data_IF_282431002494
#
_entry.id   IF_282431002494
#
_cell.length_a   1.000
_cell.length_b   1.000
_cell.length_c   1.000
_cell.angle_alpha   90.00
_cell.angle_beta   90.00
_cell.angle_gamma   90.00
#
_symmetry.space_group_name_H-M   'P 1'
#
loop_
_entity.id
_entity.type
_entity.pdbx_description
1 polymer ?
#
# COMPACT_ATOMS: atom_id res chain seq x y z
N UNK A 1 30.19 16.44 -34.73
CA UNK A 1 29.29 16.25 -33.76
C UNK A 1 29.71 17.14 -32.85
N UNK A 2 28.61 18.04 -32.53
CA UNK A 2 28.46 18.92 -31.40
C UNK A 2 28.70 17.91 -30.05
N UNK A 3 30.19 18.81 -29.47
CA UNK A 3 30.65 18.28 -27.67
C UNK A 3 29.59 18.69 -26.98
N UNK A 4 28.84 17.81 -26.24
CA UNK A 4 27.43 18.50 -25.04
C UNK A 4 28.45 19.13 -24.18
N UNK A 5 27.77 20.59 -23.76
CA UNK A 5 27.93 21.88 -23.45
C UNK A 5 28.17 21.24 -21.46
N UNK A 6 27.49 20.04 -21.47
CA UNK A 6 27.02 19.68 -19.83
C UNK A 6 27.89 18.36 -19.54
N UNK A 7 29.08 18.15 -18.69
CA UNK A 7 29.00 16.90 -18.14
C UNK A 7 27.88 15.80 -18.13
N UNK A 8 28.18 15.09 -18.79
CA UNK A 8 27.09 13.84 -18.99
C UNK A 8 26.41 13.55 -17.24
N UNK A 9 26.99 13.63 -16.00
CA UNK A 9 26.35 13.24 -14.97
C UNK A 9 25.33 14.56 -14.70
N UNK A 10 26.06 16.00 -14.81
CA UNK A 10 25.06 17.11 -14.74
C UNK A 10 23.94 16.80 -15.58
N UNK A 11 24.04 16.40 -16.75
CA UNK A 11 23.15 16.45 -17.85
C UNK A 11 21.95 15.52 -17.50
N UNK A 12 22.20 13.99 -16.86
CA UNK A 12 21.21 12.55 -16.06
C UNK A 12 20.85 13.43 -15.14
N UNK A 13 21.17 14.54 -13.99
CA UNK A 13 20.33 15.05 -13.14
C UNK A 13 19.14 16.05 -13.36
N UNK A 14 19.77 16.83 -14.41
CA UNK A 14 19.33 18.03 -14.68
C UNK A 14 17.49 17.22 -15.29
N UNK A 15 17.66 16.11 -16.12
CA UNK A 15 16.81 15.12 -16.98
C UNK A 15 16.11 14.76 -15.87
N UNK A 16 16.87 13.90 -14.90
CA UNK A 16 15.76 13.02 -13.23
C UNK A 16 15.31 14.01 -12.93
N UNK A 17 15.20 15.28 -12.19
CA UNK A 17 14.88 16.21 -11.60
C UNK A 17 13.17 16.41 -12.35
N UNK A 18 13.67 16.90 -13.53
CA UNK A 18 12.16 17.15 -14.95
C UNK A 18 11.41 16.67 -14.57
N UNK A 19 12.18 14.78 -14.66
CA UNK A 19 11.24 13.51 -14.51
C UNK A 19 10.42 13.33 -13.63
N UNK A 20 11.06 13.62 -12.87
CA UNK A 20 10.73 13.45 -11.09
C UNK A 20 9.14 14.80 -10.70
N UNK A 21 9.33 15.70 -11.35
CA UNK A 21 7.94 16.47 -11.56
C UNK A 21 6.84 15.91 -12.41
N UNK A 22 7.13 14.69 -12.98
CA UNK A 22 5.66 13.42 -13.35
C UNK A 22 4.72 14.13 -14.76
N UNK A 23 5.07 15.24 -15.18
CA UNK A 23 4.27 15.45 -16.25
C UNK A 23 4.53 15.66 -17.62
N UNK A 24 6.01 15.93 -17.51
CA UNK A 24 6.94 15.98 -18.68
C UNK A 24 7.72 14.42 -19.08
N UNK A 25 7.97 13.59 -18.53
CA UNK A 25 8.70 12.27 -18.77
C UNK A 25 8.34 11.84 -20.82
N UNK A 26 7.42 11.42 -21.08
CA UNK A 26 6.91 11.30 -22.19
C UNK A 26 7.54 12.03 -23.44
N UNK A 27 7.63 13.61 -22.88
CA UNK A 27 8.19 14.67 -24.21
C UNK A 27 9.93 14.34 -24.02
N UNK A 28 10.05 14.10 -22.86
CA UNK A 28 11.79 13.65 -22.32
C UNK A 28 12.38 12.80 -22.92
N UNK A 29 11.79 11.54 -23.00
CA UNK A 29 12.06 10.54 -23.72
C UNK A 29 12.68 10.84 -25.84
N UNK A 30 12.31 11.82 -25.79
CA UNK A 30 12.33 12.51 -27.28
C UNK A 30 13.33 13.08 -27.70
N UNK A 31 14.07 13.38 -26.42
CA UNK A 31 15.14 14.61 -26.61
C UNK A 31 16.18 13.67 -27.08
N UNK A 32 16.60 12.74 -26.43
CA UNK A 32 17.85 12.22 -27.27
C UNK A 32 18.54 10.57 -26.61
N UNK A 33 19.13 9.99 -27.52
CA UNK A 33 18.93 8.56 -27.06
C UNK A 33 19.53 8.52 -25.42
N UNK A 34 20.64 8.98 -25.29
CA UNK A 34 20.96 8.84 -23.77
C UNK A 34 19.83 9.14 -22.59
N UNK A 35 19.23 10.01 -22.86
CA UNK A 35 18.49 10.79 -22.08
C UNK A 35 17.15 9.46 -22.10
N UNK A 36 17.04 8.99 -23.51
CA UNK A 36 16.02 7.67 -23.19
C UNK A 36 16.30 7.02 -22.09
N UNK A 37 17.36 6.60 -22.23
CA UNK A 37 18.20 5.49 -21.50
C UNK A 37 18.23 6.02 -19.81
N UNK A 38 18.34 7.15 -19.63
CA UNK A 38 18.22 7.45 -18.20
C UNK A 38 16.84 7.61 -17.30
N UNK A 39 15.99 7.77 -18.38
CA UNK A 39 14.47 8.68 -17.83
C UNK A 39 13.84 7.88 -18.31
N UNK A 40 13.69 6.43 -19.08
CA UNK A 40 12.55 5.12 -19.57
C UNK A 40 12.28 4.28 -18.53
N UNK A 41 13.80 4.31 -17.52
CA UNK A 41 13.27 3.20 -15.87
C UNK A 41 12.14 3.93 -15.44
N UNK A 42 12.03 5.30 -14.68
CA UNK A 42 11.24 6.61 -14.08
C UNK A 42 9.75 6.20 -14.43
N UNK A 43 9.88 6.27 -15.98
CA UNK A 43 8.55 6.12 -16.56
C UNK A 43 7.60 4.77 -16.04
N UNK A 44 8.27 3.79 -15.35
CA UNK A 44 7.80 2.45 -15.46
C UNK A 44 7.99 2.73 -13.98
N UNK A 45 8.89 2.96 -13.06
CA UNK A 45 8.62 2.91 -11.12
C UNK A 45 7.90 2.68 -10.87
N UNK A 46 6.52 3.71 -10.95
CA UNK A 46 5.30 3.54 -10.43
C UNK A 46 4.31 2.82 -11.32
N UNK A 47 4.12 1.94 -11.45
CA UNK A 47 3.01 1.13 -12.08
C UNK A 47 1.51 1.00 -11.77
N UNK A 48 0.57 1.79 -11.88
CA UNK A 48 -0.92 1.30 -11.69
C UNK A 48 -0.99 0.78 -12.83
N UNK A 49 -1.86 -0.50 -12.21
CA UNK A 49 -2.73 -1.48 -12.86
C UNK A 49 -4.07 -0.61 -13.43
N UNK A 50 -4.44 -0.01 -14.22
CA UNK A 50 -5.46 0.79 -14.43
C UNK A 50 -5.62 0.66 -16.09
N UNK A 51 -7.12 1.02 -15.64
CA UNK A 51 -7.48 1.78 -17.52
C UNK A 51 -6.78 2.64 -17.68
N UNK A 52 -5.64 3.10 -17.84
CA UNK A 52 -4.86 4.18 -18.07
C UNK A 52 -4.32 4.05 -19.44
N UNK A 53 -4.05 5.17 -20.15
CA UNK A 53 -2.84 5.17 -21.39
C UNK A 53 -1.24 4.75 -21.06
N UNK A 54 -0.67 4.85 -20.13
CA UNK A 54 0.49 4.69 -19.54
C UNK A 54 0.18 2.96 -19.31
N UNK A 55 -0.86 2.41 -18.31
CA UNK A 55 -0.81 1.02 -18.52
C UNK A 55 -0.60 0.08 -19.65
N UNK A 56 -1.70 0.68 -20.80
CA UNK A 56 -1.46 0.31 -22.05
C UNK A 56 0.07 0.11 -22.84
N UNK A 57 0.98 0.77 -22.11
CA UNK A 57 1.94 0.75 -22.81
C UNK A 57 2.82 0.34 -22.43
N UNK A 58 2.66 0.13 -20.80
CA UNK A 58 3.38 -0.92 -20.33
C UNK A 58 3.07 -2.30 -20.60
N UNK A 59 1.77 -2.48 -21.08
CA UNK A 59 1.45 -3.88 -21.57
C UNK A 59 2.39 -4.23 -22.54
N UNK A 60 2.10 -3.22 -23.50
CA UNK A 60 2.99 -3.20 -25.08
C UNK A 60 4.81 -3.22 -24.97
N UNK A 61 4.91 -2.65 -24.35
CA UNK A 61 6.34 -2.70 -23.83
C UNK A 61 6.77 -4.01 -22.93
N UNK A 62 6.32 -4.53 -22.20
CA UNK A 62 6.50 -5.61 -21.69
C UNK A 62 6.86 -6.65 -23.16
N UNK A 63 6.39 -7.29 -23.89
CA UNK A 63 6.65 -7.65 -24.87
C UNK A 63 8.13 -7.48 -25.80
N UNK A 64 8.88 -6.10 -25.51
CA UNK A 64 10.19 -6.06 -26.21
C UNK A 64 10.76 -5.55 -25.69
N UNK A 65 10.45 -4.98 -23.80
CA UNK A 65 11.52 -5.24 -22.90
C UNK A 65 11.91 -6.22 -22.29
N UNK A 66 13.33 -6.53 -21.90
CA UNK A 66 13.89 -7.89 -21.05
C UNK A 66 13.57 -7.82 -19.89
N UNK A 67 13.61 -9.26 -19.21
CA UNK A 67 13.30 -9.13 -17.92
C UNK A 67 14.37 -8.43 -17.03
N UNK A 68 15.66 -8.42 -17.35
CA UNK A 68 16.64 -7.78 -16.65
C UNK A 68 16.31 -5.96 -16.04
N UNK A 69 15.81 -5.37 -17.38
CA UNK A 69 14.84 -4.49 -17.19
C UNK A 69 13.81 -3.84 -16.66
N UNK A 70 12.63 -4.80 -16.89
CA UNK A 70 11.38 -4.69 -15.82
C UNK A 70 11.68 -4.90 -14.61
N UNK A 71 12.56 -5.87 -13.93
CA UNK A 71 13.17 -5.62 -12.43
C UNK A 71 13.73 -4.68 -11.89
N UNK A 72 14.12 -4.19 -12.62
CA UNK A 72 15.02 -2.93 -12.91
C UNK A 72 14.31 -1.37 -12.33
N UNK A 73 13.06 -2.12 -13.52
CA UNK A 73 12.62 -0.39 -13.64
C UNK A 73 11.38 -0.51 -12.42
N UNK A 74 10.79 -1.23 -12.35
CA UNK A 74 9.37 -1.54 -11.55
C UNK A 74 9.79 -1.47 -10.06
N UNK A 75 9.34 -0.87 -9.54
CA UNK A 75 9.38 -0.73 -7.76
C UNK A 75 8.34 -0.38 -7.21
N UNK A 76 7.21 -0.06 -7.77
CA UNK A 76 5.85 0.13 -6.63
C UNK A 76 5.15 -0.46 -8.07
N UNK A 77 3.78 -1.21 -7.37
CA UNK A 77 2.38 -1.66 -8.32
C UNK A 77 1.27 -1.13 -7.53
N UNK A 78 0.79 -0.21 -8.00
CA UNK A 78 -1.03 -0.09 -7.49
C UNK A 78 -1.68 -1.43 -8.52
N UNK A 79 -2.70 -2.14 -7.75
CA UNK A 79 -3.67 -2.57 -8.68
C UNK A 79 -4.94 -2.32 -8.02
N UNK A 80 -5.89 -1.77 -9.33
CA UNK A 80 -7.13 -1.00 -9.27
C UNK A 80 -8.10 -2.09 -9.13
N UNK A 81 -9.45 -1.73 -9.16
CA UNK A 81 -10.77 -2.60 -8.96
C UNK A 81 -10.81 -2.64 -10.53
N UNK A 82 -10.57 -1.28 -11.25
CA UNK A 82 -10.89 -1.01 -13.01
C UNK A 82 -9.25 -1.24 -13.32
N UNK A 83 -9.33 -2.24 -14.20
CA UNK A 83 -8.50 -2.21 -15.34
C UNK A 83 -8.61 -2.72 -16.35
N UNK A 84 -8.24 -2.72 -17.53
CA UNK A 84 -8.55 -2.73 -19.07
C UNK A 84 -7.26 -3.65 -19.76
N UNK A 85 -7.67 -4.92 -19.60
CA UNK A 85 -6.63 -6.06 -20.32
C UNK A 85 -7.92 -7.53 -19.46
N UNK A 86 -6.89 -8.68 -20.39
CA UNK A 86 -6.69 -9.86 -19.36
C UNK A 86 -6.12 -10.29 -18.23
N UNK A 87 -6.70 -10.58 -17.18
CA UNK A 87 -5.53 -10.94 -15.89
C UNK A 87 -4.68 -11.99 -16.19
N UNK A 88 -4.75 -12.77 -17.76
CA UNK A 88 -3.41 -13.34 -17.94
C UNK A 88 -2.30 -12.81 -18.61
N UNK A 89 -2.82 -11.81 -18.72
CA UNK A 89 -1.92 -11.13 -19.62
C UNK A 89 -1.09 -10.02 -18.62
N UNK A 90 -2.20 -9.59 -17.81
CA UNK A 90 -1.52 -8.89 -16.60
C UNK A 90 -0.52 -9.53 -15.68
N UNK A 91 -0.86 -10.67 -15.27
CA UNK A 91 0.41 -11.68 -14.79
C UNK A 91 1.08 -11.96 -15.19
N UNK A 92 1.25 -12.23 -16.38
CA UNK A 92 2.29 -12.61 -17.04
C UNK A 92 3.40 -11.11 -17.11
N UNK A 93 2.58 -10.27 -17.69
CA UNK A 93 3.57 -8.64 -17.46
C UNK A 93 4.30 -8.75 -16.09
N UNK A 94 3.48 -8.65 -14.82
CA UNK A 94 3.74 -8.20 -13.83
C UNK A 94 5.23 -9.69 -12.73
N UNK A 95 4.69 -10.87 -12.86
CA UNK A 95 5.58 -12.08 -12.59
C UNK A 95 7.00 -11.56 -13.34
N UNK A 96 7.70 -10.39 -14.20
CA UNK A 96 9.02 -10.17 -14.69
C UNK A 96 9.56 -9.15 -14.02
N UNK A 97 8.41 -8.41 -13.45
CA UNK A 97 8.71 -6.95 -12.26
C UNK A 97 9.61 -7.70 -10.72
N UNK A 98 10.83 -8.55 -10.97
CA UNK A 98 10.71 -9.00 -9.66
C UNK A 98 11.18 -7.96 -8.48
N UNK A 99 11.90 -6.73 -8.99
CA UNK A 99 12.53 -5.55 -8.21
C UNK A 99 10.58 -4.87 -7.68
N UNK A 100 9.90 -5.42 -7.58
CA UNK A 100 9.00 -4.47 -6.97
C UNK A 100 9.15 -4.77 -5.55
N UNK A 101 9.33 -3.77 -4.55
CA UNK A 101 9.02 -3.62 -3.39
C UNK A 101 7.81 -3.09 -2.38
N UNK A 102 7.11 -2.53 -3.22
CA UNK A 102 6.05 -2.28 -2.52
C UNK A 102 4.92 -2.50 -3.57
N UNK A 103 3.52 -2.94 -2.88
CA UNK A 103 2.27 -3.49 -3.72
C UNK A 103 1.15 -2.87 -2.88
N UNK A 104 0.25 -2.33 -3.74
CA UNK A 104 -0.71 -2.08 -3.24
C UNK A 104 -2.29 -2.84 -4.19
N UNK A 105 -3.30 -2.84 -3.86
CA UNK A 105 -4.44 -3.57 -4.27
C UNK A 105 -5.43 -4.11 -3.93
N UNK A 106 -6.73 -3.51 -4.58
CA UNK A 106 -8.23 -3.99 -4.66
C UNK A 106 -8.16 -4.81 -5.40
N UNK A 107 -9.32 -5.54 -5.37
CA UNK A 107 -9.94 -6.23 -6.08
C UNK A 107 -9.46 -7.81 -6.55
N UNK A 108 -10.32 -8.13 -7.70
CA UNK A 108 -10.00 -9.73 -7.96
C UNK A 108 -9.23 -9.93 -8.31
N UNK A 109 -7.83 -9.17 -9.22
CA UNK A 109 -6.80 -9.81 -9.43
C UNK A 109 -6.07 -10.17 -8.42
N UNK A 110 -6.43 -9.96 -7.17
CA UNK A 110 -5.60 -9.81 -5.68
C UNK A 110 -5.73 -11.60 -5.61
N UNK A 111 -6.65 -12.43 -6.19
CA UNK A 111 -7.39 -13.58 -4.91
C UNK A 111 -6.38 -14.60 -5.97
N UNK A 112 -6.63 -14.69 -7.36
CA UNK A 112 -6.34 -15.84 -7.88
C UNK A 112 -4.84 -15.53 -8.53
N UNK A 113 -4.26 -14.43 -8.96
CA UNK A 113 -2.72 -14.31 -9.27
C UNK A 113 -2.08 -13.82 -8.81
N UNK A 114 -2.18 -13.03 -7.73
CA UNK A 114 -1.50 -12.75 -7.38
C UNK A 114 -0.08 -13.62 -6.08
N UNK A 115 -0.52 -14.87 -5.52
CA UNK A 115 0.48 -15.56 -5.17
C UNK A 115 1.38 -16.73 -6.58
N UNK A 116 1.19 -16.29 -7.59
CA UNK A 116 1.87 -16.45 -9.04
C UNK A 116 2.84 -15.49 -9.33
N UNK A 117 2.70 -14.37 -9.11
CA UNK A 117 4.16 -13.01 -9.31
C UNK A 117 4.53 -12.66 -8.34
N UNK A 118 4.35 -12.65 -7.08
CA UNK A 118 4.82 -11.94 -6.15
C UNK A 118 5.97 -12.81 -5.36
N UNK A 119 5.63 -14.57 -5.72
CA UNK A 119 7.13 -15.15 -5.38
C UNK A 119 8.50 -14.36 -5.47
N UNK A 120 8.61 -14.16 -6.49
CA UNK A 120 9.95 -13.27 -7.24
C UNK A 120 10.45 -11.99 -6.62
N UNK A 121 9.41 -11.14 -5.79
CA UNK A 121 9.52 -9.99 -5.64
C UNK A 121 9.94 -10.13 -4.32
N UNK A 122 10.68 -8.91 -3.55
CA UNK A 122 11.14 -8.45 -1.88
C UNK A 122 10.68 -7.62 -1.43
N UNK A 123 9.24 -7.81 -0.98
CA UNK A 123 8.22 -7.09 -0.71
C UNK A 123 8.53 -6.54 0.77
N UNK A 124 8.68 -5.04 0.95
CA UNK A 124 9.12 -4.22 2.16
C UNK A 124 8.19 -3.45 2.46
N UNK A 125 6.82 -3.19 1.43
CA UNK A 125 5.63 -2.22 1.62
C UNK A 125 4.57 -2.70 1.03
N UNK A 126 3.23 -3.49 1.95
CA UNK A 126 1.99 -3.65 1.28
C UNK A 126 0.77 -3.09 1.96
N UNK A 127 -0.38 -3.01 0.91
CA UNK A 127 -1.42 -2.81 1.49
C UNK A 127 -2.71 -3.53 0.63
N UNK A 128 -3.51 -4.52 1.30
CA UNK A 128 -4.40 -5.38 0.81
C UNK A 128 -5.05 -6.03 1.64
N UNK A 129 -6.21 -6.55 0.91
CA UNK A 129 -6.81 -7.77 1.83
C UNK A 129 -6.54 -8.94 1.60
N UNK A 130 -5.59 -9.71 2.96
CA UNK A 130 -5.52 -10.78 2.87
C UNK A 130 -5.94 -11.75 3.00
N UNK A 131 -7.69 -11.79 3.33
CA UNK A 131 -8.73 -12.95 3.60
C UNK A 131 -8.53 -13.03 1.85
N UNK A 132 -8.54 -11.92 0.48
CA UNK A 132 -8.69 -12.03 -0.69
C UNK A 132 -7.84 -13.13 -1.21
N UNK A 133 -6.41 -12.68 -0.57
CA UNK A 133 -5.39 -13.55 -1.39
C UNK A 133 -4.98 -15.10 -0.92
N UNK A 134 -5.52 -15.14 0.49
CA UNK A 134 -5.33 -16.60 1.42
C UNK A 134 -6.68 -16.93 1.60
N UNK A 135 -7.27 -17.49 1.08
CA UNK A 135 -8.79 -17.77 1.57
C UNK A 135 -8.62 -19.04 2.40
N UNK A 136 -8.19 -19.86 2.34
CA UNK A 136 -7.19 -21.15 2.93
C UNK A 136 -6.65 -20.86 4.40
N UNK A 137 -6.22 -19.72 4.73
CA UNK A 137 -5.76 -19.02 6.13
C UNK A 137 -4.07 -18.42 5.38
N UNK A 138 -3.52 -17.55 5.99
CA UNK A 138 -2.72 -16.42 6.05
C UNK A 138 -1.57 -17.36 5.59
N UNK A 139 -1.04 -17.61 4.75
CA UNK A 139 0.75 -18.05 4.63
C UNK A 139 1.66 -16.43 4.50
N UNK A 140 1.85 -15.84 5.80
CA UNK A 140 3.08 -15.29 5.55
C UNK A 140 4.80 -15.54 5.32
N UNK A 141 4.64 -16.89 5.29
CA UNK A 141 6.56 -17.22 5.54
C UNK A 141 6.85 -17.21 4.66
N UNK A 142 5.86 -17.25 3.32
CA UNK A 142 7.08 -16.50 1.90
C UNK A 142 7.83 -15.74 1.85
N UNK A 143 9.10 -16.09 0.87
CA UNK A 143 9.94 -15.57 1.46
C UNK A 143 9.88 -13.89 0.42
N UNK A 144 8.97 -13.50 0.12
CA UNK A 144 8.46 -12.16 -0.71
C UNK A 144 8.28 -11.33 0.66
N UNK A 145 7.67 -12.14 2.08
CA UNK A 145 7.60 -11.22 3.24
C UNK A 145 8.39 -11.32 3.85
N UNK A 146 9.61 -12.19 3.98
CA UNK A 146 10.84 -11.69 5.00
C UNK A 146 11.37 -10.44 5.02
N UNK A 147 11.38 -9.76 4.27
CA UNK A 147 11.81 -7.75 4.27
C UNK A 147 10.74 -7.27 4.42
N UNK A 148 9.26 -7.58 5.07
CA UNK A 148 8.37 -6.48 5.07
C UNK A 148 8.46 -6.19 6.44
N UNK A 149 7.99 -5.08 6.08
CA UNK A 149 8.05 -3.57 6.98
C UNK A 149 7.28 -2.69 7.15
N UNK A 150 6.20 -2.68 6.26
CA UNK A 150 5.14 -2.04 6.73
C UNK A 150 3.89 -2.71 5.70
N UNK A 151 2.80 -2.92 7.01
CA UNK A 151 1.32 -3.75 6.49
C UNK A 151 0.42 -2.52 6.07
N UNK A 152 -0.54 -2.78 5.68
CA UNK A 152 -1.86 -2.07 5.59
C UNK A 152 -3.01 -3.19 5.56
N UNK A 153 -3.30 -3.58 6.22
CA UNK A 153 -3.92 -4.50 6.57
C UNK A 153 -5.35 -4.03 6.12
N UNK A 154 -5.98 -4.71 5.10
CA UNK A 154 -8.05 -3.68 4.83
C UNK A 154 -8.30 -4.75 5.77
N UNK A 155 -8.14 -6.20 5.80
CA UNK A 155 -9.38 -6.89 5.98
C UNK A 155 -9.65 -6.58 7.91
N UNK A 156 -11.27 -6.63 8.01
CA UNK A 156 -12.03 -6.78 9.06
C UNK A 156 -11.15 -7.32 9.85
N UNK A 157 -10.62 -7.35 11.04
CA UNK A 157 -10.15 -8.33 12.38
C UNK A 157 -10.79 -8.32 13.57
N UNK A 158 -11.84 -7.34 13.39
CA UNK A 158 -12.79 -7.60 14.83
C UNK A 158 -14.28 -8.42 14.79
N UNK A 159 -13.76 -8.89 13.58
CA UNK A 159 -15.90 -9.69 13.28
C UNK A 159 -15.52 -11.06 13.24
N UNK A 160 -14.20 -11.48 13.15
CA UNK A 160 -13.79 -12.70 13.18
C UNK A 160 -13.11 -13.81 14.11
N UNK A 161 -13.37 -14.90 13.91
CA UNK A 161 -12.88 -15.98 14.72
C UNK A 161 -11.30 -15.97 14.32
N UNK A 162 -10.96 -15.58 13.29
CA UNK A 162 -9.72 -15.39 12.44
C UNK A 162 -8.75 -14.67 12.97
N UNK A 163 -9.52 -13.48 13.95
CA UNK A 163 -8.34 -12.47 14.63
C UNK A 163 -7.34 -12.54 14.86
N UNK A 164 -6.94 -13.99 15.74
CA UNK A 164 -5.84 -14.80 16.53
C UNK A 164 -4.93 -15.37 15.42
N UNK A 165 -5.58 -15.93 14.22
CA UNK A 165 -4.57 -16.27 12.93
C UNK A 165 -3.69 -15.18 12.17
N UNK A 166 -4.47 -14.10 12.39
CA UNK A 166 -3.96 -12.68 11.59
C UNK A 166 -2.91 -12.32 12.26
N UNK A 167 -3.18 -11.91 13.49
CA UNK A 167 -2.27 -11.49 15.36
C UNK A 167 -1.22 -12.61 14.68
N UNK A 168 -1.12 -14.07 15.27
CA UNK A 168 -0.02 -14.65 14.94
C UNK A 168 0.84 -14.82 13.85
N UNK A 169 -0.08 -14.54 12.48
CA UNK A 169 0.93 -14.76 11.21
C UNK A 169 1.97 -13.11 11.26
N UNK A 170 1.26 -11.83 11.57
CA UNK A 170 1.59 -10.34 11.80
C UNK A 170 3.35 -11.21 12.70
N UNK A 171 2.81 -11.94 13.42
CA UNK A 171 3.82 -11.41 15.05
C UNK A 171 5.20 -12.70 14.52
N UNK A 172 4.85 -13.25 13.09
CA UNK A 172 5.97 -14.37 12.97
C UNK A 172 6.81 -13.50 11.60
N UNK A 173 6.31 -12.15 11.41
CA UNK A 173 7.02 -11.01 10.38
C UNK A 173 8.83 -10.66 11.52
N UNK A 174 9.82 -11.26 10.60
CA UNK A 174 10.55 -10.68 11.68
C UNK A 174 11.42 -9.24 11.53
N UNK A 175 10.99 -8.38 10.55
CA UNK A 175 11.39 -6.81 10.57
C UNK A 175 10.03 -6.30 10.47
N UNK A 176 8.94 -6.21 10.56
CA UNK A 176 7.47 -5.67 10.64
C UNK A 176 7.31 -4.94 11.71
N UNK A 177 7.53 -3.13 10.98
CA UNK A 177 7.99 -2.02 12.07
C UNK A 177 6.96 -1.39 11.71
N UNK A 178 5.98 -0.94 10.82
CA UNK A 178 5.03 -0.35 10.83
C UNK A 178 3.83 -1.22 9.97
N UNK A 179 2.59 -1.57 11.13
CA UNK A 179 1.37 -1.72 10.98
C UNK A 179 0.51 -1.21 11.23
N UNK A 180 -0.95 -0.99 10.11
CA UNK A 180 -2.28 -1.00 9.95
C UNK A 180 -2.83 -1.72 9.87
N UNK A 181 -4.27 -1.37 11.16
CA UNK A 181 -5.29 -2.04 10.79
C UNK A 181 -6.69 -1.21 10.63
N UNK A 182 -7.36 -1.81 9.83
CA UNK A 182 -8.54 -0.82 9.65
C UNK A 182 -9.68 -1.36 10.53
N UNK A 183 -10.62 0.10 10.85
CA UNK A 183 -11.89 0.10 11.27
C UNK A 183 -11.81 -0.18 13.17
N UNK A 184 -12.85 -1.27 13.96
CA UNK A 184 -12.72 -0.99 15.09
C UNK A 184 -12.44 -2.30 15.70
N UNK A 185 -11.00 -1.75 15.70
CA UNK A 185 -9.47 -3.10 15.92
C UNK A 185 -10.05 -3.26 17.79
N UNK A 186 -10.25 -4.47 18.16
CA UNK A 186 -10.60 -4.56 19.80
C UNK A 186 -9.22 -4.33 20.32
N UNK A 187 -9.40 -3.87 21.65
CA UNK A 187 -8.36 -3.75 22.43
C UNK A 187 -7.38 -4.53 22.80
N UNK A 188 -8.13 -5.46 22.84
CA UNK A 188 -7.06 -6.50 23.43
C UNK A 188 -6.02 -7.63 22.49
N UNK A 189 -6.51 -7.03 21.18
CA UNK A 189 -5.40 -7.44 19.55
C UNK A 189 -4.35 -6.57 19.61
N UNK A 190 -5.48 -5.04 19.82
CA UNK A 190 -3.94 -3.93 20.06
C UNK A 190 -2.72 -4.44 20.88
N UNK A 191 -3.36 -4.24 22.27
CA UNK A 191 -2.15 -4.36 23.35
C UNK A 191 -1.34 -5.90 23.46
N UNK A 192 -2.13 -7.17 22.80
CA UNK A 192 -1.28 -8.20 22.31
C UNK A 192 0.04 -7.73 21.06
N UNK A 193 -0.46 -7.33 20.18
CA UNK A 193 0.64 -6.70 18.95
C UNK A 193 1.34 -6.01 19.62
N UNK A 194 1.05 -5.10 20.36
CA UNK A 194 2.24 -3.98 21.26
C UNK A 194 2.93 -4.76 22.22
N UNK A 195 2.48 -5.86 22.85
CA UNK A 195 3.33 -6.93 23.44
C UNK A 195 4.26 -7.51 22.91
N UNK A 196 3.53 -7.96 21.91
CA UNK A 196 4.53 -9.62 21.69
C UNK A 196 4.98 -9.20 20.22
N UNK A 197 4.63 -8.26 19.59
CA UNK A 197 5.68 -7.72 18.19
C UNK A 197 6.65 -6.74 18.49
N UNK A 198 8.41 -7.20 18.62
CA UNK A 198 8.88 -6.92 19.52
C UNK A 198 10.09 -6.05 18.27
N UNK A 199 9.99 -6.24 17.04
CA UNK A 199 10.02 -5.31 16.04
C UNK A 199 9.30 -4.02 15.47
N UNK A 200 7.79 -4.14 16.18
CA UNK A 200 6.98 -2.99 15.30
C UNK A 200 7.48 -1.45 16.87
N UNK A 201 7.07 -0.88 15.92
CA UNK A 201 7.52 0.56 15.89
C UNK A 201 6.48 1.68 15.97
N UNK A 202 5.41 1.39 15.16
CA UNK A 202 4.49 1.87 15.01
C UNK A 202 2.91 1.25 14.40
N UNK A 203 1.87 0.96 14.95
CA UNK A 203 1.17 0.84 14.94
C UNK A 203 -0.25 1.41 14.75
N UNK A 204 -0.95 1.73 13.57
CA UNK A 204 -2.17 2.73 13.50
C UNK A 204 -3.78 2.04 13.52
N UNK A 205 -4.44 2.30 14.03
CA UNK A 205 -5.51 2.16 13.63
C UNK A 205 -5.95 3.12 12.25
N UNK A 206 -6.37 2.52 11.56
CA UNK A 206 -6.77 3.52 10.52
C UNK A 206 -8.62 3.36 10.12
N UNK A 207 -9.43 4.25 10.73
CA UNK A 207 -10.74 4.83 10.27
C UNK A 207 -11.34 5.39 9.12
N UNK A 208 -11.95 4.64 8.18
CA UNK A 208 -12.30 5.19 6.68
C UNK A 208 -13.88 5.21 6.85
N UNK A 209 -14.51 6.51 6.64
CA UNK A 209 -15.84 7.18 6.61
C UNK A 209 -16.48 6.80 8.15
N UNK A 210 -16.06 6.73 9.60
CA UNK A 210 -16.21 6.73 10.44
C UNK A 210 -15.05 7.58 11.82
N UNK A 211 -15.05 8.59 11.36
CA UNK A 211 -14.12 9.71 11.76
C UNK A 211 -14.87 9.09 13.46
N UNK A 212 -16.23 10.03 14.35
CA UNK A 212 -16.48 10.29 15.17
C UNK A 212 -16.62 8.82 15.77
N UNK A 213 -16.81 7.79 14.92
CA UNK A 213 -16.79 6.74 15.88
C UNK A 213 -14.97 6.43 16.57
N UNK A 214 -14.05 6.29 15.52
CA UNK A 214 -12.63 6.10 15.73
C UNK A 214 -12.04 7.40 16.86
N UNK A 215 -12.73 8.54 16.89
CA UNK A 215 -12.13 9.55 18.19
C UNK A 215 -13.11 8.97 19.22
N UNK A 216 -14.26 8.27 19.41
CA UNK A 216 -14.95 7.82 20.79
C UNK A 216 -14.44 6.87 21.27
N UNK A 217 -14.01 5.54 20.07
CA UNK A 217 -12.87 4.65 20.35
C UNK A 217 -12.04 4.62 20.72
N UNK A 218 -10.89 5.69 20.43
CA UNK A 218 -9.63 6.48 20.61
C UNK A 218 -9.77 6.94 22.22
N UNK A 219 -10.97 7.85 22.54
CA UNK A 219 -11.18 7.75 23.90
C UNK A 219 -11.35 7.14 25.28
N UNK A 220 -12.29 5.99 24.25
CA UNK A 220 -12.75 4.60 25.22
C UNK A 220 -11.11 3.93 25.59
N UNK A 221 -9.82 4.46 25.29
CA UNK A 221 -8.79 3.62 25.65
C UNK A 221 -9.07 2.86 27.01
N UNK A 222 -8.70 1.77 27.15
CA UNK A 222 -8.63 1.65 28.26
C UNK A 222 -7.62 1.76 29.47
N UNK A 223 -7.54 1.97 30.48
CA UNK A 223 -6.30 2.35 31.57
C UNK A 223 -5.21 1.22 31.35
N UNK A 224 -5.91 0.16 31.32
CA UNK A 224 -4.92 -1.32 31.19
C UNK A 224 -3.78 -1.34 29.68
N UNK A 225 -3.68 -0.12 29.26
CA UNK A 225 -2.61 0.26 28.11
C UNK A 225 -1.56 0.96 29.04
N UNK A 226 -1.73 0.79 30.51
CA UNK A 226 -0.89 1.10 31.58
C UNK A 226 0.75 0.16 31.09
N UNK A 227 1.64 0.39 31.89
CA UNK A 227 2.76 0.36 30.64
C UNK A 227 3.70 -1.42 31.07
N UNK A 228 4.27 -2.03 30.61
CA UNK A 228 5.70 -1.56 30.31
C UNK A 228 5.79 -0.02 29.64
N UNK A 229 6.47 0.87 29.53
CA UNK A 229 6.70 1.97 29.19
C UNK A 229 6.60 2.28 27.70
N UNK A 230 7.13 1.48 27.00
CA UNK A 230 7.53 1.10 25.77
C UNK A 230 6.02 1.27 24.66
N UNK A 231 5.05 0.34 25.23
CA UNK A 231 4.30 0.25 24.43
C UNK A 231 3.22 1.35 23.96
N UNK A 232 2.95 2.25 24.84
CA UNK A 232 2.09 3.34 24.97
C UNK A 232 2.94 4.59 23.89
N UNK A 233 4.02 4.45 23.28
CA UNK A 233 4.50 4.86 22.34
C UNK A 233 4.71 4.82 20.90
N UNK A 234 4.24 3.75 20.88
CA UNK A 234 3.55 3.04 19.26
C UNK A 234 2.94 2.90 18.80
N UNK A 235 1.80 3.79 19.50
CA UNK A 235 0.06 3.34 18.80
C UNK A 235 -0.39 4.86 18.74
N UNK A 236 -1.27 4.75 17.67
CA UNK A 236 -2.28 5.57 17.46
C UNK A 236 -3.08 5.65 16.48
N UNK A 237 -4.61 6.02 16.15
CA UNK A 237 -5.59 5.80 15.21
C UNK A 237 -5.69 7.55 14.37
N UNK A 238 -6.22 7.25 13.40
CA UNK A 238 -5.81 8.26 12.59
C UNK A 238 -7.24 7.50 11.12
N UNK A 239 -7.29 8.73 10.09
CA UNK A 239 -8.17 8.25 8.93
C UNK A 239 -6.85 8.78 8.18
N UNK A 240 -6.89 8.01 6.95
CA UNK A 240 -6.31 8.00 5.44
C UNK A 240 -7.02 8.87 4.30
N UNK A 241 -6.46 9.38 3.94
CA UNK A 241 -7.08 10.33 2.47
C UNK A 241 -7.32 9.71 1.27
N UNK A 242 -6.02 8.44 1.12
CA UNK A 242 -5.97 7.60 0.17
C UNK A 242 -5.70 6.45 0.35
N UNK A 243 -6.31 5.15 0.16
CA UNK A 243 -5.88 4.23 0.48
C UNK A 243 -4.70 3.38 0.17
N UNK A 244 -3.90 4.22 -1.09
CA UNK A 244 -2.94 4.12 -1.46
C UNK A 244 -1.28 4.34 -1.06
N UNK A 245 -1.78 5.64 0.28
CA UNK A 245 -0.62 6.54 1.03
C UNK A 245 0.29 5.40 1.58
N UNK A 246 -0.03 4.07 1.97
CA UNK A 246 0.51 3.48 2.91
C UNK A 246 1.90 2.73 2.14
N UNK A 247 1.69 2.85 0.83
CA UNK A 247 2.84 2.77 0.02
C UNK A 247 3.63 3.72 -1.15
N UNK A 248 3.52 4.98 -1.23
CA UNK A 248 4.29 6.09 -1.71
C UNK A 248 4.85 6.28 -0.83
N UNK A 249 5.95 7.63 -1.26
CA UNK A 249 7.02 8.02 -0.62
C UNK A 249 6.57 9.10 0.34
N UNK A 250 7.40 9.33 1.50
CA UNK A 250 6.99 10.76 2.06
C UNK A 250 6.70 11.89 1.33
N UNK A 251 5.78 12.93 1.67
CA UNK A 251 5.18 12.65 3.15
C UNK A 251 3.81 11.87 2.82
N UNK A 252 3.57 10.98 3.79
CA UNK A 252 2.08 10.41 3.84
C UNK A 252 1.62 10.38 5.41
N UNK A 253 0.86 8.74 5.74
CA UNK A 253 0.34 8.92 6.63
C UNK A 253 1.60 8.59 7.81
N UNK A 254 2.56 7.35 7.18
CA UNK A 254 3.39 7.20 8.52
C UNK A 254 4.53 7.98 8.79
N UNK A 255 5.05 8.87 7.59
CA UNK A 255 5.81 9.82 8.48
C UNK A 255 5.17 10.58 9.51
N UNK A 256 3.59 10.83 9.32
CA UNK A 256 2.76 11.72 10.60
C UNK A 256 2.88 11.23 11.47
N UNK A 257 2.51 9.53 11.68
CA UNK A 257 2.59 8.86 12.82
C UNK A 257 3.47 8.92 13.62
N UNK A 258 4.89 8.87 12.72
CA UNK A 258 6.31 9.07 13.45
C UNK A 258 6.67 10.13 14.00
N UNK A 259 6.26 10.85 13.45
CA UNK A 259 6.21 12.90 14.30
C UNK A 259 5.06 12.98 15.13
N UNK A 260 4.42 12.17 15.12
CA UNK A 260 2.95 12.35 16.38
C UNK A 260 3.14 11.36 17.65
N UNK A 261 3.97 10.02 17.19
CA UNK A 261 4.46 9.22 18.02
C UNK A 261 5.74 9.74 19.12
N UNK A 262 6.77 10.60 18.47
CA UNK A 262 7.70 11.22 19.09
C UNK A 262 7.86 12.12 19.65
N UNK A 263 6.63 13.10 19.65
CA UNK A 263 6.23 14.02 20.17
C UNK A 263 4.96 13.82 21.48
N UNK A 264 4.44 12.90 21.25
CA UNK A 264 4.14 11.77 22.37
C UNK A 264 5.58 11.74 23.32
N UNK A 265 6.69 11.14 22.46
CA UNK A 265 7.63 10.32 23.60
C UNK A 265 8.42 12.02 24.17
N UNK A 266 8.18 13.30 23.85
CA UNK A 266 8.92 14.46 24.51
C UNK A 266 7.99 14.92 25.12
N UNK A 267 6.54 14.33 25.15
CA UNK A 267 5.43 14.57 26.27
C UNK A 267 5.21 16.14 25.67
N UNK A 268 5.59 16.49 24.11
CA UNK A 268 4.18 17.47 23.40
C UNK A 268 2.93 17.29 22.91
N UNK A 269 2.47 16.21 23.22
CA UNK A 269 1.24 15.52 22.73
C UNK A 269 1.14 14.63 24.29
N UNK A 270 -0.05 14.88 24.87
CA UNK A 270 -0.33 13.38 26.17
C UNK A 270 0.06 12.67 25.44
N UNK A 271 0.53 11.55 26.13
CA UNK A 271 0.84 9.95 26.30
C UNK A 271 -0.63 9.56 25.91
N UNK A 272 -1.82 9.93 26.55
CA UNK A 272 -3.44 9.11 26.70
C UNK A 272 -4.00 10.00 25.20
N UNK A 273 -3.30 10.98 24.48
CA UNK A 273 -3.69 10.86 22.97
C UNK A 273 -3.50 10.08 21.88
N UNK A 274 -4.42 8.96 22.14
CA UNK A 274 -4.30 8.23 20.85
C UNK A 274 -4.94 8.52 19.22
N UNK A 275 -5.66 9.84 19.12
CA UNK A 275 -6.33 10.29 18.44
C UNK A 275 -4.87 11.29 17.22
N UNK A 276 -4.24 11.00 16.39
CA UNK A 276 -3.94 11.93 14.71
C UNK A 276 -4.74 12.76 14.69
N UNK A 277 -4.73 14.01 14.84
CA UNK A 277 -5.88 15.47 14.56
C UNK A 277 -5.93 15.01 13.20
N UNK A 278 -7.31 15.49 12.66
CA UNK A 278 -7.26 15.43 11.29
C UNK A 278 -6.21 16.32 10.32
N UNK A 279 -5.76 15.69 9.57
CA UNK A 279 -5.33 16.04 7.92
C UNK A 279 -6.03 17.20 7.38
N UNK A 280 -5.84 18.13 6.93
CA UNK A 280 -5.79 19.12 6.19
C UNK A 280 -7.31 18.85 5.71
N UNK A 281 -8.49 19.23 6.65
CA UNK A 281 -9.73 19.09 5.77
C UNK A 281 -10.23 19.58 4.94
N UNK A 282 -9.56 20.03 3.88
CA UNK A 282 -10.02 20.65 2.82
C UNK A 282 -10.01 19.41 2.04
N UNK A 283 -8.57 18.57 1.85
CA UNK A 283 -8.33 17.72 0.96
C UNK A 283 -9.38 16.61 0.87
N UNK A 284 -9.80 16.00 2.29
CA UNK A 284 -10.60 14.95 2.76
C UNK A 284 -12.39 15.37 2.03
N UNK A 285 -12.73 16.19 1.55
CA UNK A 285 -14.03 16.47 1.27
C UNK A 285 -14.37 16.04 -0.33
N UNK A 286 -13.25 15.73 -1.19
CA UNK A 286 -13.29 15.05 -2.27
C UNK A 286 -12.96 13.85 -1.98
N UNK A 287 -11.91 13.07 -1.53
CA UNK A 287 -12.20 11.90 -1.33
C UNK A 287 -13.31 11.22 -0.85
N UNK A 288 -13.79 11.95 0.15
CA UNK A 288 -15.15 10.86 0.83
C UNK A 288 -16.24 10.59 -0.28
N UNK A 289 -16.29 11.96 -1.18
CA UNK A 289 -17.72 12.23 -2.29
C UNK A 289 -17.13 10.58 -3.42
N UNK A 290 -15.69 10.61 -3.36
CA UNK A 290 -15.22 9.43 -4.74
C UNK A 290 -15.67 8.24 -3.82
N UNK A 291 -15.46 7.91 -2.49
CA UNK A 291 -15.51 6.92 -1.89
C UNK A 291 -16.83 6.27 -2.09
N UNK A 292 -17.83 7.27 -1.76
CA UNK A 292 -19.42 7.26 -1.63
C UNK A 292 -20.04 6.68 -2.91
N UNK A 293 -19.35 7.20 -3.81
CA UNK A 293 -19.56 6.58 -5.30
C UNK A 293 -19.33 5.51 -5.44
N UNK A 294 -18.06 5.38 -4.81
CA UNK A 294 -17.46 3.97 -5.71
C UNK A 294 -18.33 2.52 -4.85
N UNK A 295 -19.14 2.87 -3.90
CA UNK A 295 -19.55 1.91 -2.98
C UNK A 295 -20.85 1.94 -3.59
N UNK A 296 -21.63 2.98 -3.43
CA UNK A 296 -23.03 3.07 -4.53
C UNK A 296 -22.79 2.40 -5.76
N UNK A 297 -21.78 2.40 -6.27
CA UNK A 297 -21.77 1.55 -7.49
C UNK A 297 -21.16 -0.20 -7.51
N UNK A 298 -20.46 -0.60 -6.49
CA UNK A 298 -20.34 -1.81 -5.69
C UNK A 298 -21.75 -2.23 -5.52
N UNK A 299 -22.22 -1.80 -4.63
CA UNK A 299 -24.13 -2.53 -3.78
C UNK A 299 -24.89 -2.44 -5.49
N UNK A 300 -24.93 -1.57 -6.53
CA UNK A 300 -25.46 -1.93 -7.59
C UNK A 300 -25.14 -3.07 -8.82
N UNK A 301 -23.64 -3.18 -8.69
CA UNK A 301 -23.10 -3.84 -9.28
C UNK A 301 -23.37 -5.85 -9.45
N UNK A 302 -23.94 -5.72 -7.87
CA UNK A 302 -24.11 -7.29 -7.20
C UNK A 302 -25.65 -7.60 -8.62
N UNK A 303 -25.65 -7.70 -9.74
CA UNK A 303 -26.95 -8.59 -9.71
C UNK A 303 -26.67 -10.12 -9.56
N UNK A 304 -27.57 -10.53 -8.72
CA UNK A 304 -27.83 -12.13 -8.65
C UNK A 304 -27.41 -13.25 -9.50
N UNK A 305 -26.01 -13.54 -9.36
CA UNK A 305 -25.94 -14.94 -10.31
C UNK A 305 -26.81 -16.14 -10.35
N UNK A 306 -27.85 -15.94 -10.60
CA UNK A 306 -28.51 -17.50 -11.06
C UNK A 306 -27.92 -18.53 -11.83
N UNK A 307 -27.90 -19.34 -10.25
CA UNK A 307 -27.24 -20.43 -10.80
C UNK A 307 -28.34 -21.29 -11.28
N UNK A 308 -28.03 -21.65 -12.88
CA UNK A 308 -28.86 -22.62 -13.88
C UNK A 308 -28.73 -23.36 -13.29
N UNK A 309 -29.30 -24.52 -12.44
CA UNK A 309 -29.39 -25.47 -12.57
C UNK A 309 -29.79 -26.22 -13.62
N UNK A 310 -29.21 -26.81 -14.53
CA UNK A 310 -29.79 -27.86 -15.76
C UNK A 310 -29.76 -29.01 -14.54
N UNK A 311 -31.06 -29.68 -15.04
CA UNK A 311 -32.07 -30.90 -15.03
C UNK A 311 -31.61 -31.43 -16.25
N UNK A 312 -30.85 -32.99 -16.30
CA UNK A 312 -30.91 -33.49 -17.89
C UNK A 312 -29.92 -35.12 -16.56
#
# INVERSE_FOLDING_TARGET
>A
MVQPRLPPELERRIFKLAAEEGENIPNILHIAHRVRVWIEPLFYENLSVENSTRFRFFLAAHKHKSDAFLAQAVRQVIINIHFAGSIPEIGAALVRCTGVTRLTGLGALMSSTLPTFIKGMRLQRVAMFFAHIFPNGIDLTLACFQTLTHIDLFDSVYENHDATRYVDALLGLPVLSHLSLNDDVRWDTIERLLREAQALKVLVVLWCGKLEQGKAHAAAAPDTLEPPACSRYRFLMTAYDSWDECITEAPNYWSQAEDFLAAKQTGTIDSRCFWMSDRDPEKRADSEKASEAEEETESTSAAPIHTLVSES
#
